data_IF_906181994810
#
_entry.id   IF_906181994810
#
_cell.length_a   1.000
_cell.length_b   1.000
_cell.length_c   1.000
_cell.angle_alpha   90.00
_cell.angle_beta   90.00
_cell.angle_gamma   90.00
#
_symmetry.space_group_name_H-M   'P 1'
#
loop_
_entity.id
_entity.type
_entity.pdbx_description
1 polymer ?
#
# COMPACT_ATOMS: atom_id res chain seq x y z
N UNK A 1 -41.18 32.73 13.89
CA UNK A 1 -40.63 31.78 12.90
C UNK A 1 -40.72 30.60 13.05
N UNK A 2 -41.23 29.50 12.37
CA UNK A 2 -40.66 27.95 13.25
C UNK A 2 -39.52 27.45 12.28
N UNK A 3 -38.40 27.18 13.18
CA UNK A 3 -37.30 26.77 12.52
C UNK A 3 -37.46 25.21 12.77
N UNK A 4 -37.10 24.17 12.22
CA UNK A 4 -37.39 22.81 11.67
C UNK A 4 -36.70 22.34 13.60
N UNK A 5 -37.67 21.84 13.92
CA UNK A 5 -37.04 20.52 14.89
C UNK A 5 -36.46 18.96 13.54
N UNK A 6 -35.24 19.28 13.83
CA UNK A 6 -34.48 18.21 12.57
C UNK A 6 -35.16 16.91 13.94
N UNK A 7 -36.11 16.03 13.10
CA UNK A 7 -36.33 15.01 13.21
C UNK A 7 -35.08 13.93 13.27
N UNK A 8 -34.50 14.02 14.31
CA UNK A 8 -32.87 13.25 14.74
C UNK A 8 -33.91 11.71 14.33
N UNK A 9 -33.70 11.58 13.13
CA UNK A 9 -34.29 10.32 13.00
C UNK A 9 -33.62 9.26 13.60
N UNK A 10 -34.13 8.15 14.83
CA UNK A 10 -33.59 7.34 15.41
C UNK A 10 -32.61 6.78 14.47
N UNK A 11 -31.02 6.82 15.16
CA UNK A 11 -30.39 6.14 14.10
C UNK A 11 -30.37 4.83 14.26
N UNK A 12 -30.92 4.05 13.20
CA UNK A 12 -31.02 2.33 13.17
C UNK A 12 -30.50 2.40 12.69
N UNK A 13 -29.19 1.28 14.16
CA UNK A 13 -28.17 0.97 13.66
C UNK A 13 -28.56 -0.09 12.42
N UNK A 14 -28.37 0.14 11.59
CA UNK A 14 -28.39 -0.41 10.41
C UNK A 14 -27.29 -1.71 10.06
N UNK A 15 -27.49 -2.41 9.91
CA UNK A 15 -26.46 -3.26 9.81
C UNK A 15 -25.22 -3.19 9.05
N UNK A 16 -26.04 -2.12 7.56
CA UNK A 16 -24.62 -1.71 6.45
C UNK A 16 -23.94 -1.02 7.16
N UNK A 17 -24.83 0.18 8.52
CA UNK A 17 -23.39 1.45 9.47
C UNK A 17 -22.74 0.29 9.74
N UNK A 18 -23.04 -0.86 10.56
CA UNK A 18 -22.13 -2.35 11.35
C UNK A 18 -20.58 -2.78 10.37
N UNK A 19 -21.11 -3.07 9.48
CA UNK A 19 -20.38 -3.86 8.31
C UNK A 19 -19.28 -2.32 7.77
N UNK A 20 -19.84 -1.55 7.70
CA UNK A 20 -18.96 -0.61 6.96
C UNK A 20 -18.44 -0.10 8.29
N UNK A 21 -18.40 0.27 9.58
CA UNK A 21 -17.15 0.51 10.28
C UNK A 21 -16.13 -0.75 10.68
N UNK A 22 -16.54 -2.15 10.46
CA UNK A 22 -15.91 -3.11 10.44
C UNK A 22 -14.48 -3.58 9.55
N UNK A 23 -15.47 -3.22 8.11
CA UNK A 23 -14.76 -2.53 6.92
C UNK A 23 -13.25 -1.64 6.79
N UNK A 24 -14.62 -0.51 7.45
CA UNK A 24 -12.89 0.64 8.26
C UNK A 24 -12.09 0.41 8.72
N UNK A 25 -12.62 -0.18 9.81
CA UNK A 25 -11.12 -0.50 11.02
C UNK A 25 -10.56 -1.46 10.29
N UNK A 26 -11.03 -2.09 9.57
CA UNK A 26 -10.06 -3.66 8.91
C UNK A 26 -9.19 -3.11 7.94
N UNK A 27 -9.54 -2.48 7.36
CA UNK A 27 -9.14 -1.63 6.67
C UNK A 27 -7.91 -0.98 6.56
N UNK A 28 -7.76 -0.18 7.28
CA UNK A 28 -6.99 0.63 8.58
C UNK A 28 -5.79 0.17 8.87
N UNK A 29 -6.46 -0.97 9.88
CA UNK A 29 -5.16 -2.24 10.28
C UNK A 29 -4.60 -3.03 9.19
N UNK A 30 -5.01 -3.46 8.00
CA UNK A 30 -4.36 -4.13 7.08
C UNK A 30 -3.55 -2.95 5.75
N UNK A 31 -4.02 -1.95 5.64
CA UNK A 31 -3.74 -1.17 5.13
C UNK A 31 -2.62 -1.13 4.18
N UNK A 32 -1.46 -1.50 5.04
CA UNK A 32 -0.10 -1.16 4.80
C UNK A 32 0.21 -2.74 3.62
N UNK A 33 -0.30 -3.75 4.19
CA UNK A 33 -0.31 -5.09 3.93
C UNK A 33 -1.10 -5.63 2.12
N UNK A 34 -2.11 -4.85 1.97
CA UNK A 34 -2.61 -4.23 1.02
C UNK A 34 -2.44 -3.49 -0.15
N UNK A 35 -1.92 -2.37 0.62
CA UNK A 35 -1.04 -1.60 -0.13
C UNK A 35 0.48 -2.06 -1.12
N UNK A 36 1.16 -3.52 -0.24
CA UNK A 36 2.36 -3.74 -0.29
C UNK A 36 1.63 -5.11 -2.07
N UNK A 37 0.64 -5.85 -1.53
CA UNK A 37 -0.10 -6.71 -2.18
C UNK A 37 -0.55 -6.43 -3.93
N UNK A 38 -0.79 -5.10 -3.81
CA UNK A 38 -1.25 -4.09 -5.09
C UNK A 38 -0.91 -3.78 -5.61
N UNK A 39 0.52 -2.89 -4.85
CA UNK A 39 1.71 -2.69 -5.16
C UNK A 39 2.50 -3.18 -6.15
N UNK A 40 2.52 -4.88 -5.50
CA UNK A 40 3.37 -5.65 -6.49
C UNK A 40 2.56 -6.40 -7.46
N UNK A 41 1.51 -6.64 -7.43
CA UNK A 41 0.65 -6.78 -8.59
C UNK A 41 0.86 -6.19 -9.89
N UNK A 42 0.69 -4.58 -9.22
CA UNK A 42 0.68 -3.37 -10.36
C UNK A 42 1.92 -3.59 -10.73
N UNK A 43 3.04 -3.75 -10.00
CA UNK A 43 4.39 -3.41 -10.84
C UNK A 43 4.89 -4.60 -11.53
N UNK A 44 4.58 -6.30 -11.58
CA UNK A 44 4.28 -7.29 -11.93
C UNK A 44 3.45 -6.64 -13.17
N UNK A 45 2.53 -6.09 -13.46
CA UNK A 45 1.78 -6.05 -14.66
C UNK A 45 2.15 -4.87 -15.90
N UNK A 46 2.91 -3.79 -14.84
CA UNK A 46 3.94 -2.98 -15.23
C UNK A 46 5.41 -3.08 -15.82
N UNK A 47 5.59 -4.53 -15.91
CA UNK A 47 6.72 -4.64 -16.23
C UNK A 47 6.85 -4.42 -17.92
N UNK A 48 7.86 -3.44 -18.01
CA UNK A 48 7.89 -2.70 -19.55
C UNK A 48 8.06 -3.87 -20.76
N UNK A 49 6.86 -4.07 -21.27
CA UNK A 49 7.75 -5.00 -22.88
C UNK A 49 9.19 -4.84 -23.16
N UNK A 50 9.70 -5.96 -23.09
CA UNK A 50 11.39 -5.87 -23.42
C UNK A 50 11.73 -5.24 -24.76
N UNK A 51 12.23 -3.57 -25.12
CA UNK A 51 12.20 -3.15 -25.89
C UNK A 51 12.54 -4.18 -27.28
N UNK A 52 12.20 -4.21 -28.26
CA UNK A 52 12.84 -4.53 -29.08
C UNK A 52 14.28 -4.73 -29.84
N UNK A 53 14.34 -3.58 -29.83
CA UNK A 53 16.10 -3.46 -29.55
C UNK A 53 16.89 -3.50 -28.57
N UNK A 54 16.30 -3.65 -27.23
CA UNK A 54 16.69 -4.40 -26.31
C UNK A 54 17.45 -6.22 -26.48
N UNK A 55 16.11 -6.59 -26.96
CA UNK A 55 16.49 -7.91 -27.49
C UNK A 55 16.97 -8.64 -28.59
N UNK A 56 17.08 -7.18 -29.78
CA UNK A 56 17.54 -7.67 -30.68
C UNK A 56 19.43 -7.45 -30.64
N UNK A 57 20.27 -6.52 -29.23
CA UNK A 57 20.89 -5.99 -29.16
C UNK A 57 21.49 -7.39 -28.13
N UNK A 58 20.44 -8.38 -27.25
CA UNK A 58 21.01 -9.16 -26.38
C UNK A 58 20.92 -10.50 -27.36
N UNK A 59 20.19 -10.55 -28.25
CA UNK A 59 20.76 -11.65 -29.35
C UNK A 59 21.89 -11.58 -30.22
N UNK A 60 22.09 -10.47 -30.36
CA UNK A 60 23.13 -10.11 -30.96
C UNK A 60 24.78 -10.32 -30.44
N UNK A 61 24.62 -10.03 -29.17
CA UNK A 61 25.52 -10.46 -28.15
C UNK A 61 25.83 -11.80 -28.01
N UNK A 62 24.81 -12.49 -27.58
CA UNK A 62 24.70 -14.08 -27.77
C UNK A 62 25.49 -14.31 -28.82
N UNK A 63 25.15 -13.98 -30.17
CA UNK A 63 25.44 -14.48 -31.43
C UNK A 63 27.05 -14.57 -31.69
N UNK A 64 27.58 -12.78 -31.14
CA UNK A 64 28.91 -13.10 -31.28
C UNK A 64 29.90 -13.11 -30.08
N UNK A 65 29.16 -13.72 -29.00
CA UNK A 65 29.50 -14.42 -27.67
C UNK A 65 29.62 -15.99 -28.49
N UNK A 66 28.87 -16.65 -29.07
CA UNK A 66 29.04 -17.96 -29.26
C UNK A 66 30.21 -17.79 -30.87
N UNK A 67 29.87 -16.67 -31.40
CA UNK A 67 31.24 -17.04 -32.59
C UNK A 67 32.88 -16.91 -31.84
N UNK A 68 32.96 -15.79 -30.76
CA UNK A 68 34.30 -15.57 -30.36
C UNK A 68 34.73 -16.94 -29.66
N UNK A 69 33.73 -17.73 -29.04
CA UNK A 69 34.22 -19.05 -28.57
C UNK A 69 34.85 -19.78 -29.58
N UNK A 70 34.42 -20.03 -30.65
CA UNK A 70 35.11 -20.70 -31.73
C UNK A 70 35.95 -20.26 -32.13
N UNK A 71 36.29 -18.93 -31.93
CA UNK A 71 38.07 -18.64 -32.29
C UNK A 71 39.01 -18.73 -31.60
N UNK A 72 40.12 -19.15 -31.40
CA UNK A 72 41.32 -19.17 -30.67
C UNK A 72 41.56 -18.00 -31.12
N UNK A 73 42.17 -17.51 -29.84
CA UNK A 73 42.44 -16.50 -29.26
C UNK A 73 43.91 -15.82 -30.06
N UNK A 74 44.79 -17.18 -30.40
CA UNK A 74 46.07 -16.92 -30.30
C UNK A 74 46.57 -17.56 -32.27
N UNK A 75 45.42 -18.14 -32.62
CA UNK A 75 45.49 -18.68 -34.18
C UNK A 75 44.78 -17.54 -35.11
N UNK A 76 43.95 -16.37 -34.37
CA UNK A 76 43.31 -15.78 -35.05
C UNK A 76 42.67 -14.14 -34.63
N UNK A 77 44.09 -14.01 -34.01
CA UNK A 77 44.04 -13.12 -33.09
C UNK A 77 43.29 -11.94 -33.26
N UNK A 78 43.71 -10.86 -34.81
CA UNK A 78 43.25 -9.82 -35.67
C UNK A 78 41.47 -10.35 -35.88
N UNK A 79 41.21 -11.43 -35.49
CA UNK A 79 39.52 -11.53 -35.80
C UNK A 79 38.75 -11.53 -33.95
N UNK A 80 39.65 -11.69 -33.54
CA UNK A 80 39.13 -12.09 -32.42
C UNK A 80 38.73 -11.32 -31.51
N UNK A 81 39.76 -10.12 -32.00
CA UNK A 81 39.74 -8.56 -31.04
C UNK A 81 39.13 -7.96 -31.98
N UNK A 82 39.04 -8.14 -32.85
CA UNK A 82 37.37 -7.19 -33.99
C UNK A 82 36.43 -7.69 -33.56
N UNK A 83 36.29 -9.08 -33.15
CA UNK A 83 34.69 -9.57 -32.77
C UNK A 83 34.41 -9.11 -31.62
N UNK A 84 35.30 -9.01 -29.89
CA UNK A 84 35.71 -8.67 -28.67
C UNK A 84 34.67 -7.55 -28.81
N UNK A 85 36.15 -6.50 -29.82
CA UNK A 85 35.20 -4.89 -29.78
C UNK A 85 34.05 -4.90 -30.21
N UNK A 86 33.55 -5.67 -30.96
CA UNK A 86 31.70 -5.32 -31.84
C UNK A 86 30.64 -5.80 -30.51
N UNK A 87 31.27 -6.88 -29.89
CA UNK A 87 30.59 -7.43 -28.77
C UNK A 87 30.26 -6.43 -27.52
N UNK A 88 31.65 -5.54 -27.71
CA UNK A 88 31.55 -4.72 -26.26
C UNK A 88 30.67 -3.35 -26.29
N UNK A 89 30.94 -2.92 -27.98
CA UNK A 89 30.28 -1.97 -28.51
C UNK A 89 28.85 -2.29 -28.51
N UNK A 90 28.50 -3.46 -28.81
CA UNK A 90 27.00 -3.78 -28.53
C UNK A 90 26.94 -3.73 -26.80
N UNK A 91 27.53 -4.05 -26.12
CA UNK A 91 27.13 -4.28 -24.95
C UNK A 91 27.03 -2.82 -24.22
N UNK A 92 27.97 -2.05 -25.27
CA UNK A 92 27.42 -0.73 -24.44
C UNK A 92 26.32 -0.36 -24.90
N UNK A 93 26.49 -0.21 -26.08
CA UNK A 93 25.13 0.09 -26.62
C UNK A 93 23.79 -0.35 -25.73
N UNK A 94 23.88 -1.61 -25.08
CA UNK A 94 22.44 -2.25 -24.38
C UNK A 94 22.83 -1.26 -23.15
N UNK A 95 23.72 -1.38 -22.43
CA UNK A 95 24.35 -0.82 -21.30
C UNK A 95 23.37 0.60 -21.34
N UNK A 96 23.79 1.58 -22.38
CA UNK A 96 23.32 2.76 -22.50
C UNK A 96 21.97 2.85 -22.21
N UNK A 97 21.64 2.35 -23.59
CA UNK A 97 19.68 1.59 -23.70
C UNK A 97 19.07 1.19 -22.47
N UNK A 98 19.53 0.31 -21.32
CA UNK A 98 19.08 0.27 -20.05
C UNK A 98 19.60 0.81 -19.02
N UNK A 99 20.39 1.97 -19.11
CA UNK A 99 20.55 3.45 -18.52
C UNK A 99 19.47 4.37 -18.71
N UNK A 100 19.06 4.78 -20.05
CA UNK A 100 18.10 5.53 -20.80
C UNK A 100 17.02 4.83 -20.42
N UNK A 101 16.43 3.69 -20.05
CA UNK A 101 15.59 3.14 -19.51
C UNK A 101 15.11 3.90 -18.30
N UNK A 102 13.79 4.76 -17.50
CA UNK A 102 13.78 5.20 -16.64
C UNK A 102 13.85 3.91 -15.21
N UNK A 103 14.87 4.19 -14.65
CA UNK A 103 15.11 3.44 -13.53
C UNK A 103 13.79 2.50 -13.25
N UNK A 104 13.87 1.33 -12.68
CA UNK A 104 12.97 0.37 -12.10
C UNK A 104 12.58 1.26 -11.11
N UNK A 105 13.25 1.58 -10.07
CA UNK A 105 13.10 2.18 -8.75
C UNK A 105 12.16 3.28 -9.10
N UNK A 106 12.52 4.41 -10.31
CA UNK A 106 11.45 5.47 -10.37
C UNK A 106 10.39 5.35 -10.65
N UNK A 107 9.93 4.22 -11.66
CA UNK A 107 8.69 3.01 -11.81
C UNK A 107 7.95 2.73 -10.94
N UNK A 108 8.35 1.97 -9.45
CA UNK A 108 8.17 1.20 -8.73
C UNK A 108 7.98 2.58 -7.89
N UNK A 109 8.37 3.89 -7.49
CA UNK A 109 8.53 4.67 -6.69
C UNK A 109 6.98 5.26 -6.92
N UNK A 110 6.50 5.55 -8.41
CA UNK A 110 5.69 6.22 -8.59
C UNK A 110 4.40 5.46 -8.54
N UNK A 111 4.49 4.31 -8.97
CA UNK A 111 3.11 3.18 -8.63
C UNK A 111 3.48 2.95 -6.91
N UNK A 112 3.87 3.21 -6.13
CA UNK A 112 3.73 3.26 -4.90
C UNK A 112 3.12 4.14 -4.02
N UNK A 113 3.92 5.29 -4.96
CA UNK A 113 2.65 6.70 -4.37
C UNK A 113 1.53 6.82 -4.92
N UNK A 114 1.28 6.15 -6.56
CA UNK A 114 -0.19 6.43 -7.03
C UNK A 114 -0.84 5.31 -5.87
N UNK A 115 -0.72 3.72 -5.60
CA UNK A 115 -1.21 3.16 -5.01
C UNK A 115 -1.47 3.96 -3.61
N UNK A 116 -0.58 4.58 -3.35
CA UNK A 116 -1.07 4.81 -1.54
C UNK A 116 -2.20 6.33 -1.42
N UNK A 117 -1.73 6.72 -2.46
CA UNK A 117 -2.55 7.95 -2.90
C UNK A 117 -4.11 7.89 -3.29
N UNK A 118 -4.40 6.91 -3.73
CA UNK A 118 -5.77 6.17 -4.07
C UNK A 118 -6.24 5.61 -2.73
N UNK A 119 -5.45 4.63 -1.91
CA UNK A 119 -5.65 4.08 -0.64
C UNK A 119 -6.01 4.89 0.15
N UNK A 120 -5.56 6.62 -0.02
CA UNK A 120 -5.27 7.37 1.52
C UNK A 120 -6.90 7.84 0.91
N UNK A 121 -7.47 8.29 -0.17
CA UNK A 121 -8.57 8.63 -0.52
C UNK A 121 -9.65 7.78 -0.53
N UNK A 122 -9.55 6.18 -0.53
CA UNK A 122 -10.29 5.47 -0.05
C UNK A 122 -10.77 5.56 1.72
N UNK A 123 -9.64 5.43 2.21
CA UNK A 123 -9.46 5.66 3.75
C UNK A 123 -10.27 7.11 4.18
N UNK A 124 -10.02 8.03 3.63
CA UNK A 124 -10.44 9.14 3.98
C UNK A 124 -12.16 9.54 3.99
N UNK A 125 -12.43 8.88 2.47
CA UNK A 125 -13.94 8.56 2.09
C UNK A 125 -14.76 7.61 3.42
N UNK A 126 -14.36 6.63 3.29
CA UNK A 126 -14.45 5.26 4.35
C UNK A 126 -14.91 6.03 6.11
N UNK A 127 -13.89 6.81 6.70
CA UNK A 127 -13.61 7.51 7.47
C UNK A 127 -14.81 8.89 7.40
N UNK A 128 -15.30 9.67 6.45
CA UNK A 128 -15.98 10.59 6.50
C UNK A 128 -17.30 9.89 6.53
N UNK A 129 -17.55 8.19 5.85
CA UNK A 129 -19.18 7.83 6.11
C UNK A 129 -19.41 7.01 7.50
N UNK A 130 -18.33 6.78 7.91
CA UNK A 130 -18.29 6.16 9.88
C UNK A 130 -18.45 7.12 10.47
N UNK A 131 -17.88 8.44 10.08
CA UNK A 131 -17.69 9.58 11.38
C UNK A 131 -19.08 10.08 11.50
N UNK A 132 -19.83 9.72 11.21
CA UNK A 132 -22.06 9.74 12.22
C UNK A 132 -22.10 8.75 13.12
N UNK A 133 -21.42 7.65 13.19
CA UNK A 133 -21.57 6.72 13.67
C UNK A 133 -20.82 6.83 15.15
N UNK A 134 -21.32 7.06 16.02
CA UNK A 134 -21.57 7.43 17.80
C UNK A 134 -21.83 5.86 18.48
N UNK A 135 -20.43 5.51 19.54
CA UNK A 135 -21.15 4.42 19.91
C UNK A 135 -21.48 4.46 21.43
N UNK A 136 -21.01 5.71 21.98
CA UNK A 136 -21.04 5.78 23.84
C UNK A 136 -20.54 7.12 24.11
N UNK A 137 -20.94 7.24 25.01
CA UNK A 137 -20.94 8.56 25.72
C UNK A 137 -20.39 8.38 27.09
N UNK A 138 -19.22 8.44 27.10
CA UNK A 138 -18.59 8.56 28.41
C UNK A 138 -18.04 9.70 29.54
N UNK A 139 -17.93 9.99 30.27
CA UNK A 139 -17.75 11.20 31.09
C UNK A 139 -16.41 11.55 30.44
N UNK A 140 -16.45 12.82 30.75
CA UNK A 140 -15.01 13.04 29.77
C UNK A 140 -13.96 13.41 30.69
N UNK A 141 -14.15 13.24 32.34
CA UNK A 141 -13.06 13.05 33.24
C UNK A 141 -11.85 12.00 33.38
N UNK A 142 -12.71 10.83 32.43
CA UNK A 142 -12.34 9.25 32.58
C UNK A 142 -10.86 8.92 31.82
N UNK A 143 -11.42 9.35 30.75
CA UNK A 143 -9.86 9.65 29.81
C UNK A 143 -9.16 10.79 29.35
N UNK A 144 -9.34 11.58 30.09
CA UNK A 144 -8.33 13.13 29.50
C UNK A 144 -7.02 13.02 29.61
N UNK A 145 -6.12 13.65 28.86
CA UNK A 145 -6.69 14.10 27.62
C UNK A 145 -7.03 13.53 26.35
N UNK A 146 -6.96 12.02 26.21
CA UNK A 146 -7.07 11.03 24.96
C UNK A 146 -8.21 10.68 24.78
N UNK A 147 -9.42 11.51 25.14
CA UNK A 147 -10.85 12.01 24.47
C UNK A 147 -11.03 12.27 23.06
N UNK A 148 -10.55 13.06 22.44
CA UNK A 148 -10.24 13.60 20.92
C UNK A 148 -9.54 12.36 19.99
N UNK A 149 -8.62 11.41 21.23
CA UNK A 149 -8.44 9.82 20.21
C UNK A 149 -9.43 9.47 20.20
N UNK A 150 -10.76 8.75 21.06
CA UNK A 150 -12.09 8.35 20.94
C UNK A 150 -13.00 8.43 20.42
N UNK A 151 -12.80 10.18 20.42
CA UNK A 151 -13.93 10.71 19.26
C UNK A 151 -13.49 10.75 17.78
N UNK A 152 -12.26 10.30 17.18
CA UNK A 152 -11.87 10.42 15.67
C UNK A 152 -12.92 9.40 15.20
N UNK A 153 -13.64 9.29 14.20
CA UNK A 153 -13.16 10.39 13.20
C UNK A 153 -13.69 12.03 13.38
N UNK A 154 -14.72 12.13 14.33
CA UNK A 154 -15.79 13.04 14.27
C UNK A 154 -14.94 14.08 15.06
N UNK A 155 -13.79 14.12 15.50
CA UNK A 155 -13.28 15.21 16.24
C UNK A 155 -13.70 16.91 15.98
N UNK A 156 -14.21 17.17 15.03
CA UNK A 156 -15.00 18.40 14.64
C UNK A 156 -16.58 18.39 14.62
N UNK A 157 -17.17 17.37 14.92
CA UNK A 157 -18.84 17.49 14.68
C UNK A 157 -19.20 17.65 15.58
N UNK A 158 -20.45 17.68 15.38
CA UNK A 158 -21.59 18.66 16.16
C UNK A 158 -21.43 17.25 17.25
N UNK A 159 -21.81 17.35 18.87
CA UNK A 159 -21.94 16.87 20.03
C UNK A 159 -23.14 16.25 19.39
N UNK A 160 -23.46 14.80 19.49
CA UNK A 160 -24.57 14.09 20.04
C UNK A 160 -24.59 14.15 21.20
N UNK A 161 -23.48 13.59 22.07
CA UNK A 161 -23.74 13.64 23.70
C UNK A 161 -23.71 15.01 24.40
N UNK A 162 -24.27 14.66 25.66
CA UNK A 162 -24.26 16.09 26.16
C UNK A 162 -22.48 17.03 26.41
N UNK A 163 -22.43 18.40 26.60
CA UNK A 163 -21.16 18.72 27.26
C UNK A 163 -20.37 18.32 28.02
N UNK A 164 -20.99 17.36 29.24
CA UNK A 164 -19.98 16.23 30.07
C UNK A 164 -19.68 14.86 29.80
N UNK A 165 -20.22 14.82 28.76
CA UNK A 165 -19.67 13.40 28.22
C UNK A 165 -18.88 13.72 26.74
N UNK A 166 -17.80 12.77 26.60
CA UNK A 166 -17.23 12.54 25.23
C UNK A 166 -17.69 11.44 24.68
N UNK A 167 -17.17 11.94 23.38
CA UNK A 167 -18.26 10.62 22.65
C UNK A 167 -17.06 10.25 22.05
N UNK A 168 -17.62 8.55 21.75
CA UNK A 168 -16.68 7.41 21.58
C UNK A 168 -17.37 6.89 20.27
N UNK A 169 -16.22 7.23 19.23
CA UNK A 169 -16.71 6.79 18.09
C UNK A 169 -16.60 5.00 17.77
N UNK A 170 -17.82 4.66 16.96
CA UNK A 170 -18.00 3.36 16.26
C UNK A 170 -16.17 2.97 15.97
N UNK A 171 -15.93 3.63 15.34
CA UNK A 171 -14.97 3.42 14.42
C UNK A 171 -13.33 2.82 15.57
N UNK A 172 -13.58 4.14 16.55
CA UNK A 172 -12.02 3.98 16.96
C UNK A 172 -12.38 2.90 18.45
N UNK A 173 -13.79 2.42 18.78
CA UNK A 173 -13.78 1.34 19.31
C UNK A 173 -13.46 -0.31 18.56
N UNK A 174 -14.02 0.12 17.31
CA UNK A 174 -13.43 -1.34 16.43
C UNK A 174 -12.44 -1.86 16.20
N UNK A 175 -11.87 -0.80 16.02
CA UNK A 175 -9.86 -0.68 15.36
C UNK A 175 -9.23 -1.27 17.06
N UNK A 176 -9.63 -0.54 18.26
CA UNK A 176 -9.31 -0.94 19.25
C UNK A 176 -9.18 -2.24 19.80
N UNK A 177 -10.99 -3.10 19.42
CA UNK A 177 -11.11 -4.44 19.74
C UNK A 177 -10.51 -5.37 18.85
N UNK A 178 -10.59 -4.76 17.19
CA UNK A 178 -9.42 -5.55 16.34
C UNK A 178 -7.74 -5.85 16.57
N UNK A 179 -7.70 -4.67 17.11
CA UNK A 179 -6.11 -4.45 16.90
C UNK A 179 -5.70 -5.38 18.51
N UNK A 180 -6.59 -5.22 19.35
CA UNK A 180 -6.48 -6.16 20.81
C UNK A 180 -6.30 -7.58 20.85
N UNK A 181 -7.50 -8.17 19.55
CA UNK A 181 -7.75 -9.64 19.15
C UNK A 181 -6.21 -10.27 17.97
N UNK A 182 -6.14 -9.17 17.60
CA UNK A 182 -4.73 -9.73 16.52
C UNK A 182 -3.56 -8.88 17.85
N UNK A 183 -3.43 -8.62 18.43
CA UNK A 183 -2.01 -8.85 19.67
C UNK A 183 -2.32 -10.09 20.72
N UNK A 184 -3.44 -10.26 20.76
CA UNK A 184 -3.82 -11.28 21.46
C UNK A 184 -3.68 -12.86 21.09
N UNK A 185 -3.83 -12.82 19.44
CA UNK A 185 -3.91 -13.80 18.76
C UNK A 185 -2.01 -14.22 18.40
N UNK A 186 -1.55 -13.04 18.01
CA UNK A 186 0.12 -12.77 18.13
C UNK A 186 0.45 -13.64 19.45
N UNK A 187 0.27 -13.31 20.50
CA UNK A 187 1.07 -13.45 21.88
C UNK A 187 0.68 -15.06 21.99
N UNK A 188 -0.04 -15.58 22.38
CA UNK A 188 -1.16 -16.96 21.95
C UNK A 188 0.08 -17.49 21.29
N UNK A 189 0.04 -17.97 19.57
CA UNK A 189 0.80 -17.78 18.52
C UNK A 189 2.34 -18.09 19.17
N UNK A 190 2.88 -17.03 19.80
CA UNK A 190 4.03 -17.00 19.91
C UNK A 190 4.60 -17.94 21.43
N UNK A 191 3.75 -17.79 22.20
CA UNK A 191 3.51 -18.97 23.65
C UNK A 191 3.69 -20.21 23.20
N UNK A 192 2.95 -20.99 22.16
CA UNK A 192 3.12 -21.73 21.42
C UNK A 192 4.06 -22.48 20.78
N UNK A 193 4.74 -21.79 20.04
CA UNK A 193 6.27 -21.94 19.43
C UNK A 193 7.34 -21.75 20.84
N UNK A 194 7.60 -21.08 21.67
CA UNK A 194 8.30 -21.82 22.31
C UNK A 194 8.47 -22.78 23.80
N UNK A 195 7.12 -23.53 23.25
CA UNK A 195 7.18 -25.18 23.88
C UNK A 195 7.55 -26.20 23.06
N UNK A 196 7.82 -26.04 22.16
CA UNK A 196 8.61 -26.75 20.87
C UNK A 196 10.29 -26.33 20.97
#
# INVERSE_FOLDING_TARGET
MRRQMDESKPVQISIFNVIAVICSATFAIYSSQIVSTISSTIKSLSKPKPSPKVVALKLKIADLKRELHGISPTAEFARYFKKDREMNKASEELAALEAASPSENSRNLKIDTVVKVFMQFSALFLLRHVSAITAYCIPDTIFWPFNVLVRFPAVFGNDSCPAEFAEVSGFALTFLMIHLLNLALKTFRKSDLKTD
#
